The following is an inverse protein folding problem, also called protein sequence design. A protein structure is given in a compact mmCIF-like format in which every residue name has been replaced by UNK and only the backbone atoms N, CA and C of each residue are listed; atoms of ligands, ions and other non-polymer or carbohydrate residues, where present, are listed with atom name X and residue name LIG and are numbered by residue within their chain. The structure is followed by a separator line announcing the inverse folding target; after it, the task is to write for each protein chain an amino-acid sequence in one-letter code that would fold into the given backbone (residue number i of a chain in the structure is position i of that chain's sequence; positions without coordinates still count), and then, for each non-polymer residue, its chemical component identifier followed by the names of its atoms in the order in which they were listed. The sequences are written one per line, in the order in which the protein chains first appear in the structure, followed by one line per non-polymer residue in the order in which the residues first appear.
data_IF_443500643078
#
_entry.id   IF_443500643078
#
_cell.length_a   1.000
_cell.length_b   1.000
_cell.length_c   1.000
_cell.angle_alpha   90.00
_cell.angle_beta   90.00
_cell.angle_gamma   90.00
#
_symmetry.space_group_name_H-M   'P 1'
#
loop_
_entity.id
_entity.type
_entity.pdbx_description
1 polymer ?
#
# COMPACT_ATOMS: atom_id res chain seq x y z
N UNK A 1 -3.36 4.18 19.95
CA UNK A 1 -2.54 5.41 18.82
C UNK A 1 -1.94 4.54 17.98
N UNK A 2 -1.87 4.18 16.63
CA UNK A 2 -1.59 3.77 15.95
C UNK A 2 -0.14 3.90 15.19
N UNK A 3 0.39 2.60 15.58
CA UNK A 3 1.76 3.13 15.66
C UNK A 3 2.30 2.99 13.80
N UNK A 4 3.26 4.54 13.94
CA UNK A 4 3.43 5.05 12.25
C UNK A 4 5.07 4.54 12.57
N UNK A 5 5.38 3.72 11.67
CA UNK A 5 6.93 3.55 11.74
C UNK A 5 8.02 3.95 10.37
N UNK A 6 7.29 4.98 9.65
CA UNK A 6 7.88 5.65 8.70
C UNK A 6 8.34 7.23 9.46
N UNK A 7 8.39 7.01 10.62
CA UNK A 7 8.94 8.23 11.51
C UNK A 7 10.30 8.25 11.63
N UNK A 8 10.97 9.44 11.90
CA UNK A 8 12.85 9.50 12.22
C UNK A 8 13.05 8.27 13.10
N UNK A 9 12.50 8.34 14.20
CA UNK A 9 12.96 7.23 15.30
C UNK A 9 12.35 5.43 15.01
N UNK A 10 11.81 5.47 14.22
CA UNK A 10 11.13 4.09 13.48
C UNK A 10 12.21 2.72 13.12
N UNK A 11 12.03 1.81 12.86
CA UNK A 11 12.39 1.03 12.27
C UNK A 11 12.54 0.54 11.24
N UNK A 12 11.71 0.92 10.16
CA UNK A 12 11.38 1.42 8.71
C UNK A 12 11.43 2.90 8.36
N UNK A 13 12.29 3.90 9.19
CA UNK A 13 12.49 4.95 8.37
C UNK A 13 13.39 5.45 7.53
N UNK A 14 12.84 5.65 6.37
CA UNK A 14 13.11 6.36 5.15
C UNK A 14 12.75 7.81 4.82
N UNK A 15 13.95 8.40 4.85
CA UNK A 15 12.80 10.08 4.45
C UNK A 15 13.02 10.05 3.44
N UNK A 16 12.69 9.03 1.72
CA UNK A 16 12.04 9.11 0.54
C UNK A 16 10.40 8.81 1.00
N UNK A 17 10.34 8.64 2.13
CA UNK A 17 8.64 8.63 2.97
C UNK A 17 8.37 9.39 3.72
N UNK A 18 9.01 10.31 3.85
CA UNK A 18 8.68 11.49 5.01
C UNK A 18 7.27 12.14 4.70
N UNK A 19 6.86 12.09 3.05
CA UNK A 19 5.64 12.82 2.98
C UNK A 19 4.62 11.69 2.82
N UNK A 20 4.82 10.50 3.21
CA UNK A 20 3.85 9.20 3.60
C UNK A 20 3.44 9.55 4.65
N UNK A 21 4.65 9.76 5.22
CA UNK A 21 4.73 9.85 6.89
C UNK A 21 3.71 10.93 7.54
N UNK A 22 3.72 12.12 7.61
CA UNK A 22 2.89 13.00 7.31
C UNK A 22 1.68 13.27 6.73
N UNK A 23 0.88 12.76 5.80
CA UNK A 23 -0.38 12.44 5.34
C UNK A 23 -1.09 11.32 6.29
N UNK A 24 -0.41 10.38 6.88
CA UNK A 24 -0.77 9.41 7.76
C UNK A 24 -1.06 9.95 8.98
N UNK A 25 -0.38 10.83 9.51
CA UNK A 25 -0.26 11.80 10.99
C UNK A 25 -1.75 12.48 10.74
N UNK A 26 -1.78 13.33 9.49
CA UNK A 26 -2.81 14.08 9.27
C UNK A 26 -4.50 13.24 8.94
N UNK A 27 -4.21 12.03 8.38
CA UNK A 27 -5.03 11.36 8.20
C UNK A 27 -4.96 9.89 8.30
N UNK A 28 -5.35 9.31 9.22
CA UNK A 28 -5.53 7.48 9.61
C UNK A 28 -6.33 6.85 8.69
N UNK A 29 -6.97 7.84 7.58
CA UNK A 29 -7.68 6.62 6.62
C UNK A 29 -6.97 6.80 5.61
N UNK A 30 -5.54 7.33 5.16
CA UNK A 30 -4.60 7.56 4.26
C UNK A 30 -4.06 6.02 3.86
N UNK A 31 -3.42 5.14 4.10
CA UNK A 31 -3.08 3.99 3.87
C UNK A 31 -3.33 2.96 4.69
N UNK A 32 -3.55 1.86 4.19
CA UNK A 32 -4.27 0.37 4.63
C UNK A 32 -3.65 -0.66 4.35
N UNK A 33 -3.62 -1.74 5.19
CA UNK A 33 -2.82 -2.94 4.52
C UNK A 33 -3.98 -4.41 4.85
N UNK A 34 -3.63 -4.95 3.63
CA UNK A 34 -4.37 -5.61 3.09
C UNK A 34 -3.28 -7.24 3.26
N UNK A 35 -3.79 -8.51 3.40
CA UNK A 35 -3.01 -9.89 2.97
C UNK A 35 -4.02 -10.33 1.71
N UNK A 36 -2.98 -10.80 1.16
CA UNK A 36 -3.41 -12.20 0.00
C UNK A 36 -3.41 -13.55 0.34
N UNK A 37 -3.94 -14.32 -0.02
CA UNK A 37 -4.17 -15.79 0.71
C UNK A 37 -3.13 -16.20 -0.22
N UNK A 38 -3.33 -15.96 -1.42
CA UNK A 38 -2.24 -16.62 -2.83
C UNK A 38 -1.96 -15.17 -3.30
N UNK A 39 -0.81 -15.51 -4.12
CA UNK A 39 -0.01 -14.83 -5.36
C UNK A 39 -1.02 -14.45 -6.41
N UNK A 40 -1.22 -12.96 -6.38
CA UNK A 40 -2.16 -12.91 -7.88
C UNK A 40 -1.17 -13.10 -8.91
N UNK A 41 -1.10 -13.35 -10.47
CA UNK A 41 -0.54 -13.10 -11.39
C UNK A 41 -1.24 -12.48 -12.07
N UNK A 42 -0.14 -11.36 -12.47
CA UNK A 42 0.29 -10.14 -13.51
C UNK A 42 0.66 -10.17 -14.52
N UNK A 43 0.17 -9.95 -15.51
CA UNK A 43 0.84 -10.67 -17.11
C UNK A 43 2.03 -11.36 -17.17
N UNK A 44 1.57 -12.45 -16.58
CA UNK A 44 2.30 -14.05 -16.41
C UNK A 44 3.84 -13.56 -15.52
N UNK A 45 3.63 -12.44 -14.47
CA UNK A 45 4.48 -12.56 -13.92
C UNK A 45 3.83 -12.66 -12.31
N UNK A 46 4.39 -13.25 -10.96
CA UNK A 46 4.21 -13.01 -9.87
C UNK A 46 3.91 -12.11 -9.17
N UNK A 47 2.89 -12.22 -8.58
CA UNK A 47 3.36 -10.14 -7.66
C UNK A 47 3.36 -10.56 -6.36
N UNK A 48 3.84 -10.38 -5.69
CA UNK A 48 4.34 -10.42 -4.29
C UNK A 48 3.69 -9.19 -2.83
N UNK A 49 3.55 -8.04 -4.05
CA UNK A 49 2.82 -7.05 -3.66
C UNK A 49 2.13 -5.57 -4.16
N UNK A 50 0.68 -5.47 -3.80
CA UNK A 50 0.21 -4.74 -4.75
C UNK A 50 -0.17 -2.76 -4.18
N UNK A 51 0.21 -1.49 -4.35
CA UNK A 51 0.45 -0.85 -4.07
C UNK A 51 -0.60 -0.26 -4.94
N UNK A 52 -2.20 0.21 -4.35
CA UNK A 52 -2.96 0.88 -5.37
C UNK A 52 -3.86 1.94 -4.70
N UNK A 53 -4.17 2.94 -5.58
CA UNK A 53 -5.02 4.47 -4.77
C UNK A 53 -6.56 3.44 -5.48
N UNK A 54 -7.04 3.76 -4.34
CA UNK A 54 -8.51 3.18 -4.39
C UNK A 54 -9.47 3.85 -4.99
N UNK A 55 -9.51 3.20 -6.45
CA UNK A 55 -10.66 3.94 -7.53
C UNK A 55 -11.89 3.18 -7.57
N UNK A 56 -13.07 3.38 -7.27
CA UNK A 56 -14.23 3.02 -8.36
C UNK A 56 -14.53 3.05 -9.47
N UNK A 57 -14.62 2.47 -10.28
CA UNK A 57 -14.60 2.78 -11.62
C UNK A 57 -16.27 2.33 -11.76
N UNK A 58 -16.97 1.45 -11.31
CA UNK A 58 -18.15 1.13 -11.13
C UNK A 58 -19.61 2.52 -10.66
N UNK A 59 -20.67 2.26 -11.30
CA UNK A 59 -21.67 3.16 -10.58
C UNK A 59 -22.34 2.01 -9.97
N UNK A 60 -23.51 2.76 -9.13
CA UNK A 60 -24.63 2.46 -8.32
C UNK A 60 -24.27 1.31 -7.30
N UNK A 61 -25.13 0.08 -7.54
CA UNK A 61 -25.07 -0.96 -6.40
C UNK A 61 -23.20 -1.86 -6.60
N UNK A 62 -22.86 -2.06 -7.68
CA UNK A 62 -21.69 -2.63 -7.47
C UNK A 62 -21.05 -1.36 -6.96
N UNK A 63 -20.96 -0.15 -6.96
CA UNK A 63 -19.89 1.03 -6.26
C UNK A 63 -19.71 0.63 -4.84
N UNK A 64 -21.43 1.11 -4.33
CA UNK A 64 -21.89 0.91 -2.78
C UNK A 64 -21.17 -0.74 -2.09
N UNK A 65 -21.25 -1.22 -2.60
CA UNK A 65 -21.34 -2.81 -2.71
C UNK A 65 -19.58 -2.79 -2.29
N UNK A 66 -18.52 -2.10 -3.55
CA UNK A 66 -17.04 -1.89 -3.21
C UNK A 66 -16.74 -1.44 -1.30
N UNK A 67 -17.59 -0.21 -1.98
CA UNK A 67 -17.32 1.07 -0.35
C UNK A 67 -17.68 0.16 0.51
N UNK A 68 -19.05 -0.51 0.88
CA UNK A 68 -19.57 -1.38 2.02
C UNK A 68 -18.60 -2.25 2.29
N UNK A 69 -17.65 -2.87 1.38
CA UNK A 69 -16.49 -4.35 1.74
C UNK A 69 -15.55 -3.55 2.58
N UNK A 70 -14.90 -2.45 1.97
CA UNK A 70 -13.98 -1.63 2.26
C UNK A 70 -14.25 -1.46 3.74
N UNK A 71 -15.60 -0.58 4.61
CA UNK A 71 -15.93 0.09 5.76
C UNK A 71 -15.76 -1.42 6.38
N UNK A 72 -16.55 -2.39 6.05
CA UNK A 72 -16.72 -3.90 6.93
C UNK A 72 -15.41 -3.93 7.24
N UNK A 73 -14.02 -3.99 6.15
CA UNK A 73 -13.34 -4.26 6.58
C UNK A 73 -12.34 -3.66 7.42
N UNK A 74 -12.30 -2.20 6.66
CA UNK A 74 -10.87 -1.54 7.86
C UNK A 74 -11.91 -0.14 8.28
N UNK A 75 -13.40 -0.01 8.79
CA UNK A 75 -14.38 0.77 9.55
C UNK A 75 -14.13 2.09 8.60
N UNK A 76 -13.22 2.22 6.79
CA UNK A 76 -12.90 3.44 6.25
C UNK A 76 -12.97 2.64 5.20
N UNK A 77 -13.09 3.97 4.07
CA UNK A 77 -12.34 3.72 2.55
C UNK A 77 -10.89 4.00 2.52
N UNK A 78 -9.68 3.08 2.30
CA UNK A 78 -8.34 4.23 2.67
C UNK A 78 -8.28 4.67 0.88
N UNK A 79 -7.78 6.10 1.24
CA UNK A 79 -6.90 6.41 -0.20
C UNK A 79 -5.77 5.71 -1.24
N UNK A 80 -5.20 4.85 -0.16
CA UNK A 80 -4.29 3.82 -0.67
C UNK A 80 -4.30 2.37 0.24
N UNK A 81 -4.51 1.54 -0.48
CA UNK A 81 -4.31 0.07 -0.44
C UNK A 81 -3.33 -0.67 -0.70
N UNK A 82 -2.15 -1.33 0.41
CA UNK A 82 -1.36 -2.36 -0.13
C UNK A 82 -1.80 -3.63 0.08
N UNK A 83 -1.47 -4.61 -0.40
CA UNK A 83 -2.01 -5.93 -0.07
C UNK A 83 -0.46 -6.61 -0.35
N UNK A 84 -0.20 -7.31 0.20
CA UNK A 84 0.59 -8.43 0.25
C UNK A 84 0.63 -9.93 0.50
N UNK A 85 1.18 -10.57 -0.31
CA UNK A 85 0.91 -12.08 -0.32
C UNK A 85 1.63 -12.74 1.02
N UNK A 86 1.04 -13.26 2.23
CA UNK A 86 1.06 -13.88 2.89
C UNK A 86 1.63 -15.12 3.17
N UNK A 87 1.72 -16.03 1.80
CA UNK A 87 2.70 -16.71 1.57
C UNK A 87 3.66 -16.48 1.78
N UNK A 88 4.34 -15.62 0.62
CA UNK A 88 5.78 -14.70 0.68
C UNK A 88 6.19 -14.61 2.02
N UNK A 89 5.14 -13.92 2.56
CA UNK A 89 6.14 -13.35 3.94
C UNK A 89 6.24 -13.95 4.67
N UNK A 90 5.78 -15.80 4.83
CA UNK A 90 5.69 -17.00 5.86
C UNK A 90 7.26 -17.70 5.74
N UNK A 91 7.89 -17.33 3.87
CA UNK A 91 9.00 -17.86 3.83
C UNK A 91 10.42 -17.05 3.39
N UNK A 92 9.78 -15.72 4.02
CA UNK A 92 10.75 -14.82 3.32
C UNK A 92 11.30 -14.21 4.95
N UNK A 93 13.19 -13.62 5.02
CA UNK A 93 13.45 -13.25 6.15
C UNK A 93 12.67 -11.45 6.01
N UNK A 94 12.96 -11.02 7.86
CA UNK A 94 12.57 -9.77 8.14
C UNK A 94 12.61 -8.66 7.06
N UNK A 95 14.17 -9.07 6.57
CA UNK A 95 14.89 -7.98 5.24
C UNK A 95 14.30 -8.04 4.49
N UNK A 96 13.92 -8.85 3.35
CA UNK A 96 13.54 -9.30 1.86
C UNK A 96 11.92 -8.56 2.39
N UNK A 97 10.98 -8.66 3.59
CA UNK A 97 9.95 -7.98 3.86
C UNK A 97 9.84 -6.71 3.70
N UNK A 98 10.89 -6.70 4.66
CA UNK A 98 10.91 -4.90 4.91
C UNK A 98 10.93 -4.31 3.29
N UNK A 99 11.99 -4.60 2.66
CA UNK A 99 12.36 -4.23 1.32
C UNK A 99 11.23 -4.56 0.15
N UNK A 100 10.16 -5.23 0.17
CA UNK A 100 9.22 -5.46 -0.10
C UNK A 100 7.55 -4.15 0.21
N UNK A 101 7.89 -4.36 1.34
CA UNK A 101 6.88 -2.86 2.05
C UNK A 101 7.49 -1.43 1.34
N UNK A 102 8.76 -1.13 1.25
CA UNK A 102 9.89 -0.36 0.83
C UNK A 102 9.24 0.07 -0.40
N UNK A 103 9.59 -1.39 -1.61
CA UNK A 103 8.71 -0.95 -3.09
C UNK A 103 7.52 -0.58 -2.81
N UNK A 104 6.29 -1.18 -2.33
CA UNK A 104 5.20 -1.14 -2.55
C UNK A 104 4.53 0.59 -1.89
N UNK A 105 5.77 1.22 -0.81
CA UNK A 105 5.79 2.62 -0.69
C UNK A 105 5.98 3.23 -2.01
N UNK A 106 6.80 3.11 -2.74
CA UNK A 106 7.56 3.99 -3.74
C UNK A 106 6.43 4.09 -4.95
N UNK A 107 5.84 3.19 -4.77
CA UNK A 107 4.33 3.39 -5.74
C UNK A 107 3.51 4.51 -5.19
N UNK A 108 3.45 4.84 -3.98
CA UNK A 108 2.83 5.78 -3.73
C UNK A 108 3.88 7.43 -3.56
N UNK A 109 3.51 8.00 -5.11
CA UNK A 109 4.49 8.99 -5.58
C UNK A 109 4.10 10.21 -4.94
N UNK A 110 5.64 10.87 -4.86
CA UNK A 110 5.53 12.24 -4.08
C UNK A 110 4.37 12.79 -5.75
N UNK A 111 3.33 13.56 -5.11
CA UNK A 111 2.95 14.71 -6.21
C UNK A 111 4.07 15.78 -5.81
N UNK A 112 5.15 16.11 -6.64
CA UNK A 112 5.90 17.37 -7.16
C UNK A 112 5.10 17.63 -8.19
N UNK A 113 4.62 18.70 -8.29
CA UNK A 113 3.84 19.85 -9.20
C UNK A 113 3.88 18.88 -10.75
N UNK A 114 2.57 18.57 -9.80
CA UNK A 114 1.86 17.69 -11.02
C UNK A 114 2.23 16.71 -12.12
N UNK A 115 2.97 16.25 -11.79
CA UNK A 115 3.55 15.07 -12.51
C UNK A 115 4.12 13.80 -12.00
N UNK A 116 3.32 12.84 -11.68
CA UNK A 116 3.26 11.56 -11.47
C UNK A 116 5.01 10.83 -11.65
N UNK A 117 5.79 10.99 -10.74
CA UNK A 117 7.26 10.25 -10.98
C UNK A 117 6.75 8.65 -9.92
N UNK A 118 6.66 8.48 -11.01
CA UNK A 118 6.63 6.58 -10.66
C UNK A 118 8.15 6.22 -10.86
N UNK A 119 8.72 5.54 -9.33
CA UNK A 119 10.11 4.73 -9.54
C UNK A 119 10.02 3.65 -10.71
N UNK A 120 10.33 3.65 -12.18
CA UNK A 120 10.75 2.25 -12.55
C UNK A 120 12.14 2.08 -12.01
N UNK A 121 11.82 0.99 -11.23
CA UNK A 121 12.92 0.03 -10.95
C UNK A 121 12.86 -1.24 -10.26
N UNK A 122 13.32 -2.17 -10.58
CA UNK A 122 12.98 -3.66 -11.03
C UNK A 122 12.12 -4.22 -10.43
N UNK A 123 10.91 -4.62 -10.75
CA UNK A 123 10.15 -5.64 -10.43
C UNK A 123 10.48 -6.77 -9.39
N UNK A 124 10.19 -7.10 -8.89
CA UNK A 124 9.83 -8.10 -7.66
C UNK A 124 8.82 -8.89 -8.02
#
# INVERSE_FOLDING_TARGET
MIANYLTVDADLYNPDHDHIAELLHDNEEFLAFAWASQACTVKKQMVLGQCEKVMFNVGGWCMARQEQQMRDRFGFVPVYLITIDASFCERTSDREFCALIEHELYHIGVERDGEIVYSDNPKF
#
